data_IF_188067382894
#
_entry.id   IF_188067382894
#
_cell.length_a   1.000
_cell.length_b   1.000
_cell.length_c   1.000
_cell.angle_alpha   90.00
_cell.angle_beta   90.00
_cell.angle_gamma   90.00
#
_symmetry.space_group_name_H-M   'P 1'
#
loop_
_entity.id
_entity.type
_entity.pdbx_description
1 polymer ?
#
# COMPACT_ATOMS: atom_id res chain seq x y z
N UNK A 1 -12.26 -7.02 27.02
CA UNK A 1 -13.14 -5.50 27.35
C UNK A 1 -14.43 -6.43 26.93
N UNK A 2 -14.98 -6.82 25.70
CA UNK A 2 -16.52 -7.32 25.48
C UNK A 2 -17.21 -7.99 26.84
N UNK A 3 -16.25 -9.31 27.46
CA UNK A 3 -16.51 -9.78 28.81
C UNK A 3 -17.06 -9.17 29.83
N UNK A 4 -16.25 -7.93 30.00
CA UNK A 4 -16.84 -7.06 31.24
C UNK A 4 -17.82 -5.95 31.00
N UNK A 5 -18.41 -5.73 29.84
CA UNK A 5 -18.92 -4.28 29.53
C UNK A 5 -19.64 -5.29 28.56
N UNK A 6 -20.84 -6.38 28.65
CA UNK A 6 -21.34 -7.08 27.78
C UNK A 6 -22.60 -6.55 26.79
N UNK A 7 -23.32 -5.71 27.73
CA UNK A 7 -24.48 -5.28 27.39
C UNK A 7 -24.10 -3.41 26.73
N UNK A 8 -22.97 -3.19 26.96
CA UNK A 8 -22.32 -2.00 26.47
C UNK A 8 -21.89 -1.82 24.88
N UNK A 9 -21.31 -3.62 24.45
CA UNK A 9 -21.15 -3.98 23.32
C UNK A 9 -22.19 -4.63 22.30
N UNK A 10 -22.85 -4.47 22.94
CA UNK A 10 -24.49 -5.24 22.56
C UNK A 10 -24.91 -4.07 21.51
N UNK A 11 -25.10 -2.88 22.54
CA UNK A 11 -25.45 -2.28 22.19
C UNK A 11 -24.80 -0.95 20.95
N UNK A 12 -23.55 -0.73 21.01
CA UNK A 12 -22.57 -0.28 20.21
C UNK A 12 -21.14 -1.36 19.99
N UNK A 13 -21.64 -2.13 19.00
CA UNK A 13 -20.30 -3.11 18.48
C UNK A 13 -19.33 -2.39 18.59
N UNK A 14 -19.03 -1.21 17.32
CA UNK A 14 -17.85 -0.80 17.36
C UNK A 14 -17.36 0.09 18.63
N UNK A 15 -18.03 -0.31 19.48
CA UNK A 15 -17.31 1.15 21.06
C UNK A 15 -15.79 0.89 20.96
N UNK A 16 -14.75 -0.57 20.51
CA UNK A 16 -13.68 -0.25 21.03
C UNK A 16 -12.74 0.49 20.21
N UNK A 17 -13.56 0.70 19.11
CA UNK A 17 -12.98 2.50 18.29
C UNK A 17 -13.51 3.78 18.62
N UNK A 18 -14.30 4.13 19.74
CA UNK A 18 -14.76 5.03 20.67
C UNK A 18 -13.76 5.03 21.56
N UNK A 19 -12.68 5.90 21.33
CA UNK A 19 -11.39 7.00 21.70
C UNK A 19 -11.67 6.95 23.35
N UNK A 20 -12.97 6.23 24.00
CA UNK A 20 -13.78 6.70 25.71
C UNK A 20 -13.72 5.84 26.17
N UNK A 21 -13.36 4.67 26.08
CA UNK A 21 -12.84 3.46 27.40
C UNK A 21 -11.71 3.17 27.52
N UNK A 22 -11.22 3.40 28.66
CA UNK A 22 -10.22 3.28 29.35
C UNK A 22 -10.41 2.03 30.15
N UNK A 23 -9.40 0.59 30.06
CA UNK A 23 -9.39 -0.49 31.21
C UNK A 23 -7.89 -0.61 32.20
N UNK A 24 -8.05 -0.59 33.06
CA UNK A 24 -7.21 -0.64 34.11
C UNK A 24 -6.13 -1.99 33.55
N UNK A 25 -4.58 -1.47 32.89
CA UNK A 25 -3.81 -2.40 32.43
C UNK A 25 -4.06 -3.87 33.32
N UNK A 26 -4.08 -3.86 34.31
CA UNK A 26 -4.04 -5.00 35.51
C UNK A 26 -5.14 -6.16 35.29
N UNK A 27 -6.04 -5.64 34.29
CA UNK A 27 -7.28 -6.54 34.51
C UNK A 27 -7.19 -6.83 33.19
N UNK A 28 -6.31 -6.49 32.34
CA UNK A 28 -6.03 -7.09 30.81
C UNK A 28 -4.54 -8.03 30.98
N UNK A 29 -3.86 -7.99 31.74
CA UNK A 29 -2.72 -8.53 32.11
C UNK A 29 -2.88 -10.24 32.47
N UNK A 30 -4.42 -9.91 33.93
CA UNK A 30 -4.82 -11.18 34.52
C UNK A 30 -5.49 -12.00 33.60
N UNK A 31 -6.24 -11.31 31.99
CA UNK A 31 -7.01 -11.81 31.08
C UNK A 31 -5.78 -12.91 30.40
N UNK A 32 -4.61 -12.62 30.52
CA UNK A 32 -3.71 -12.78 29.27
C UNK A 32 -3.17 -12.08 28.23
N UNK A 33 -3.56 -10.76 28.61
CA UNK A 33 -3.27 -9.76 27.28
C UNK A 33 -2.08 -9.18 27.41
N UNK A 34 -0.85 -9.36 26.70
CA UNK A 34 0.21 -8.44 26.87
C UNK A 34 0.31 -7.14 27.03
N UNK A 35 1.04 -6.96 27.88
CA UNK A 35 0.69 -5.14 28.43
C UNK A 35 2.57 -4.79 28.84
N UNK A 36 2.51 -3.77 27.69
CA UNK A 36 4.02 -3.11 27.78
C UNK A 36 3.75 -1.50 28.44
N UNK A 37 4.88 -0.77 28.50
CA UNK A 37 4.41 0.47 29.58
C UNK A 37 6.21 1.40 29.06
N UNK A 38 5.85 2.58 28.75
CA UNK A 38 6.89 3.81 28.81
C UNK A 38 6.60 4.41 29.51
N UNK A 39 7.92 5.04 29.94
CA UNK A 39 7.72 6.82 30.19
C UNK A 39 8.19 7.61 29.09
N UNK A 40 7.53 8.24 28.27
CA UNK A 40 8.02 9.05 27.19
C UNK A 40 8.90 10.56 27.45
N UNK A 41 9.64 11.11 27.50
CA UNK A 41 10.49 12.02 28.03
C UNK A 41 10.52 13.03 26.96
N UNK A 42 10.71 14.08 27.11
CA UNK A 42 10.82 15.33 26.07
C UNK A 42 11.95 14.96 25.06
N UNK A 43 12.22 14.99 23.98
CA UNK A 43 12.47 14.68 22.62
C UNK A 43 12.98 13.12 22.04
N UNK A 44 12.07 12.16 22.97
CA UNK A 44 11.71 11.11 22.76
C UNK A 44 10.51 11.09 21.95
N UNK A 45 10.76 9.41 20.64
CA UNK A 45 9.77 9.13 19.70
C UNK A 45 9.25 8.17 20.29
N UNK A 46 7.83 8.23 19.60
CA UNK A 46 7.20 6.70 20.44
C UNK A 46 6.41 5.96 19.20
N UNK A 47 6.53 4.93 19.02
CA UNK A 47 5.91 4.36 17.48
C UNK A 47 5.00 3.27 18.03
N UNK A 48 3.98 4.03 17.41
CA UNK A 48 2.93 2.49 17.78
C UNK A 48 2.61 1.68 16.35
N UNK A 49 2.90 0.39 16.53
CA UNK A 49 2.79 -0.36 15.17
C UNK A 49 1.07 -0.53 14.61
N UNK A 50 0.79 -1.03 13.79
CA UNK A 50 -0.28 -1.67 12.75
C UNK A 50 -0.88 -2.55 14.03
N UNK A 51 -2.55 -2.03 14.42
CA UNK A 51 -3.11 -2.69 15.14
C UNK A 51 -2.77 -2.89 16.73
N UNK A 52 -1.60 -2.03 17.11
CA UNK A 52 -0.87 -2.39 18.35
C UNK A 52 -2.25 -1.05 18.99
N UNK A 53 -3.35 -1.44 19.94
CA UNK A 53 -3.84 -1.11 21.17
C UNK A 53 -3.04 0.00 21.74
N UNK A 54 -2.77 1.19 22.37
CA UNK A 54 -2.11 2.15 22.94
C UNK A 54 -3.15 2.96 23.90
N UNK A 55 -2.83 3.36 25.00
CA UNK A 55 -3.58 3.93 25.91
C UNK A 55 -2.68 4.91 26.87
N UNK A 56 -2.57 6.08 27.94
CA UNK A 56 -2.06 6.50 28.36
C UNK A 56 -2.57 7.88 29.04
N UNK A 57 -1.64 8.34 29.70
CA UNK A 57 -1.88 9.64 30.42
C UNK A 57 -0.47 10.57 30.62
N UNK A 58 -0.95 11.89 30.47
CA UNK A 58 0.59 12.96 31.41
C UNK A 58 0.71 12.79 32.39
N UNK A 59 1.91 13.15 32.62
CA UNK A 59 2.38 13.15 34.56
C UNK A 59 2.63 14.84 34.87
N UNK A 60 2.14 15.71 33.66
CA UNK A 60 2.15 17.00 33.99
C UNK A 60 1.60 17.76 32.91
N UNK A 61 2.31 18.85 32.75
CA UNK A 61 2.29 19.68 31.56
C UNK A 61 3.00 19.80 30.32
N UNK A 62 2.23 19.22 29.40
CA UNK A 62 3.25 18.96 27.90
C UNK A 62 2.98 19.72 26.89
N UNK A 63 3.53 19.36 25.67
CA UNK A 63 2.82 19.23 24.23
C UNK A 63 3.43 18.36 23.44
N UNK A 64 2.92 17.55 22.49
CA UNK A 64 2.99 16.69 21.59
C UNK A 64 2.60 16.80 20.44
N UNK A 65 3.50 16.47 19.37
CA UNK A 65 2.68 16.18 17.88
C UNK A 65 2.53 14.79 17.45
N UNK A 66 1.64 14.48 17.05
CA UNK A 66 1.56 12.64 16.24
C UNK A 66 1.14 12.90 15.00
N UNK A 67 1.39 11.72 14.23
CA UNK A 67 1.21 11.47 12.80
C UNK A 67 1.18 10.13 12.39
N UNK A 68 0.11 9.62 11.55
CA UNK A 68 0.30 8.52 10.97
C UNK A 68 0.68 8.38 9.90
N UNK A 69 1.40 6.86 9.59
CA UNK A 69 2.31 6.74 8.50
C UNK A 69 2.11 6.15 8.05
N UNK A 70 2.58 4.77 6.55
CA UNK A 70 1.97 3.54 6.52
C UNK A 70 3.27 2.94 5.67
N UNK A 71 4.24 2.39 6.31
CA UNK A 71 5.35 1.85 5.66
C UNK A 71 4.79 0.79 4.35
N UNK A 72 5.08 -0.35 3.59
CA UNK A 72 4.92 -1.21 2.87
C UNK A 72 4.25 -2.32 3.19
N UNK A 73 4.62 -2.99 4.52
CA UNK A 73 4.27 -4.17 5.56
C UNK A 73 2.64 -3.58 6.13
N UNK A 74 2.74 -2.29 6.05
CA UNK A 74 1.12 -2.39 6.56
C UNK A 74 -0.16 -1.99 5.47
N UNK A 75 0.34 -2.59 4.29
CA UNK A 75 -0.73 -2.37 2.73
C UNK A 75 -1.50 -3.39 3.26
N UNK A 76 -1.03 -5.05 3.88
CA UNK A 76 -1.96 -6.09 3.94
C UNK A 76 -2.73 -5.97 5.45
N UNK A 77 -1.99 -5.60 5.85
CA UNK A 77 -3.07 -5.06 7.35
C UNK A 77 -4.17 -3.96 7.06
N UNK A 78 -4.11 -2.88 6.15
CA UNK A 78 -4.65 -2.15 5.66
C UNK A 78 -6.13 -2.36 4.88
N UNK A 79 -5.50 -3.60 4.18
CA UNK A 79 -6.90 -4.42 3.65
C UNK A 79 -7.28 -5.31 4.67
N UNK A 80 -6.87 -5.98 5.80
CA UNK A 80 -7.48 -7.01 6.96
C UNK A 80 -8.26 -5.93 7.57
N UNK A 81 -7.84 -4.44 7.46
CA UNK A 81 -8.84 -3.54 8.28
C UNK A 81 -10.35 -3.10 7.57
N UNK A 82 -9.75 -3.05 6.37
CA UNK A 82 -11.21 -2.61 5.92
C UNK A 82 -12.15 -4.18 5.87
N UNK A 83 -11.63 -5.12 5.75
CA UNK A 83 -12.74 -6.58 5.55
C UNK A 83 -13.44 -6.34 6.83
N UNK A 84 -12.05 -6.04 7.87
CA UNK A 84 -12.87 -5.77 9.34
C UNK A 84 -14.24 -4.38 9.49
N UNK A 85 -13.29 -3.51 8.96
CA UNK A 85 -14.60 -2.42 8.64
C UNK A 85 -16.19 -2.66 8.06
N UNK A 86 -15.66 -3.69 7.05
CA UNK A 86 -17.35 -3.89 6.19
C UNK A 86 -18.12 -4.86 7.33
N UNK A 87 -17.33 -5.64 7.77
CA UNK A 87 -18.23 -6.56 9.00
C UNK A 87 -18.81 -5.34 10.31
N UNK A 88 -18.21 -4.70 10.56
CA UNK A 88 -18.65 -3.83 11.47
C UNK A 88 -19.45 -2.22 11.07
N UNK A 89 -19.51 -2.37 9.36
CA UNK A 89 -20.43 -1.26 8.79
C UNK A 89 -19.76 0.04 8.95
N UNK A 90 -18.33 0.35 9.23
CA UNK A 90 -17.79 1.39 9.67
C UNK A 90 -16.98 1.90 8.62
N UNK A 91 -17.34 3.53 8.29
CA UNK A 91 -16.95 4.18 7.37
C UNK A 91 -15.61 4.32 7.08
N UNK A 92 -14.95 3.62 6.15
CA UNK A 92 -13.52 4.60 5.47
C UNK A 92 -13.12 5.78 5.58
N UNK A 93 -12.23 5.75 6.11
CA UNK A 93 -11.71 6.79 5.94
C UNK A 93 -10.86 7.22 4.45
N UNK A 94 -10.70 6.64 3.63
CA UNK A 94 -10.28 6.67 2.23
C UNK A 94 -10.65 5.10 1.50
N UNK A 95 -10.38 5.18 0.39
CA UNK A 95 -10.50 3.55 -0.31
C UNK A 95 -9.32 3.18 -0.53
N UNK A 96 -8.81 1.84 0.58
CA UNK A 96 -7.53 1.23 -0.03
C UNK A 96 -7.14 1.02 -1.41
N UNK A 97 -8.48 0.04 -1.87
CA UNK A 97 -8.34 0.01 -3.44
C UNK A 97 -7.91 1.22 -4.34
N UNK A 98 -7.99 2.57 -4.28
CA UNK A 98 -7.79 3.85 -4.78
C UNK A 98 -6.53 3.54 -4.71
N UNK A 99 -5.82 3.29 -3.36
CA UNK A 99 -4.49 3.70 -3.05
C UNK A 99 -3.86 2.61 -3.71
N UNK A 100 -4.63 1.62 -3.47
CA UNK A 100 -3.54 0.57 -4.51
C UNK A 100 -3.41 0.48 -5.98
N UNK A 101 -4.28 1.21 -6.31
CA UNK A 101 -4.15 1.39 -7.82
C UNK A 101 -3.76 2.32 -7.99
N UNK A 102 -3.22 3.50 -7.62
CA UNK A 102 -2.87 5.01 -7.65
C UNK A 102 -1.46 4.70 -7.51
N UNK A 103 -0.95 3.79 -6.81
CA UNK A 103 0.39 3.16 -6.26
C UNK A 103 0.73 2.31 -7.61
N UNK A 104 0.07 1.09 -8.26
CA UNK A 104 0.45 0.65 -9.21
C UNK A 104 0.15 1.32 -10.77
N UNK A 105 -0.44 2.39 -10.43
CA UNK A 105 -0.39 3.53 -11.97
C UNK A 105 0.84 4.27 -12.16
N UNK A 106 1.44 4.38 -10.95
CA UNK A 106 2.73 5.34 -10.42
C UNK A 106 3.80 4.75 -10.10
N UNK A 107 4.02 3.21 -10.87
CA UNK A 107 4.84 2.12 -10.29
C UNK A 107 5.83 2.57 -10.24
N UNK A 108 6.38 3.36 -11.42
CA UNK A 108 7.87 4.09 -11.96
C UNK A 108 8.35 4.77 -10.78
N UNK A 109 7.40 5.09 -9.59
CA UNK A 109 8.01 6.14 -8.68
C UNK A 109 8.45 5.28 -7.31
N UNK A 110 7.17 3.85 -7.36
CA UNK A 110 7.73 3.39 -5.92
C UNK A 110 8.99 2.76 -5.80
N UNK A 111 8.82 2.58 -4.20
CA UNK A 111 9.75 1.98 -3.91
C UNK A 111 9.56 0.23 -3.92
N UNK A 112 10.57 -1.04 -3.84
CA UNK A 112 10.02 -2.18 -4.58
C UNK A 112 9.23 -2.71 -3.53
N UNK A 113 9.60 -2.70 -2.36
CA UNK A 113 8.70 -3.27 -1.09
C UNK A 113 6.92 -2.75 -1.11
N UNK A 114 6.75 -1.60 -1.73
CA UNK A 114 5.28 -1.48 -1.84
C UNK A 114 4.95 -2.01 -3.00
N UNK A 115 5.49 -1.94 -4.11
CA UNK A 115 5.28 -2.77 -5.55
C UNK A 115 4.73 -4.21 -5.08
N UNK A 116 5.44 -4.86 -4.54
CA UNK A 116 5.02 -6.47 -4.05
C UNK A 116 4.16 -6.68 -3.70
N UNK A 117 3.47 -5.54 -2.78
CA UNK A 117 2.12 -5.87 -1.76
C UNK A 117 1.13 -5.69 -2.97
N UNK A 118 1.15 -4.62 -4.04
CA UNK A 118 -0.06 -4.24 -4.51
C UNK A 118 -0.40 -5.19 -5.33
N UNK A 119 0.16 -6.69 -5.88
CA UNK A 119 0.16 -7.52 -6.72
C UNK A 119 -1.09 -8.91 -6.47
N UNK A 120 -2.10 -8.56 -5.40
CA UNK A 120 -2.39 -9.67 -4.57
C UNK A 120 -3.80 -9.38 -5.25
N UNK A 121 -4.31 -8.35 -5.64
CA UNK A 121 -6.04 -7.72 -4.90
C UNK A 121 -6.71 -7.90 -5.99
N UNK A 122 -6.71 -8.68 -7.21
CA UNK A 122 -8.01 -8.33 -8.29
C UNK A 122 -8.63 -9.44 -9.07
N UNK A 123 -9.90 -9.65 -8.81
CA UNK A 123 -10.61 -10.78 -9.66
C UNK A 123 -12.04 -10.34 -9.17
N UNK A 124 -13.13 -10.83 -10.75
CA UNK A 124 -14.52 -10.81 -10.98
C UNK A 124 -15.39 -10.71 -10.02
N UNK A 125 -16.39 -10.15 -11.51
CA UNK A 125 -18.02 -10.71 -10.86
C UNK A 125 -18.63 -10.17 -12.50
N UNK A 126 -19.76 -10.90 -12.93
CA UNK A 126 -20.20 -10.79 -14.41
C UNK A 126 -21.88 -10.32 -13.86
N UNK A 127 -22.00 -9.06 -14.51
CA UNK A 127 -22.93 -8.04 -15.03
C UNK A 127 -23.60 -7.52 -16.41
N UNK A 128 -24.59 -7.43 -16.98
CA UNK A 128 -24.93 -7.36 -17.96
C UNK A 128 -24.94 -6.02 -18.55
N UNK A 129 -25.21 -4.90 -17.69
CA UNK A 129 -25.34 -3.43 -18.52
C UNK A 129 -24.08 -2.69 -17.34
N UNK A 130 -23.46 -2.65 -17.90
CA UNK A 130 -21.49 -1.86 -17.44
C UNK A 130 -21.52 -0.25 -17.77
N UNK A 131 -21.39 0.66 -17.10
CA UNK A 131 -20.85 1.89 -17.25
C UNK A 131 -19.27 2.14 -16.72
N UNK A 132 -18.19 2.50 -16.91
CA UNK A 132 -17.48 3.36 -16.63
C UNK A 132 -17.63 4.44 -15.67
N UNK A 133 -16.99 4.61 -14.27
CA UNK A 133 -17.05 5.52 -13.50
C UNK A 133 -15.39 6.13 -13.03
N UNK A 134 -15.18 7.17 -12.88
CA UNK A 134 -14.30 8.22 -12.28
C UNK A 134 -14.54 8.35 -10.79
N UNK A 135 -14.59 7.24 -9.90
CA UNK A 135 -14.81 7.13 -8.88
C UNK A 135 -14.05 7.68 -7.66
N UNK A 136 -12.98 8.69 -8.18
CA UNK A 136 -12.07 9.50 -7.36
C UNK A 136 -12.28 10.77 -7.63
N UNK A 137 -13.16 11.23 -8.37
CA UNK A 137 -13.97 12.36 -8.25
C UNK A 137 -15.09 12.62 -7.75
N UNK A 138 -15.77 11.30 -7.48
CA UNK A 138 -17.38 11.52 -6.94
C UNK A 138 -16.83 11.95 -5.17
N UNK A 139 -17.60 12.36 -4.15
CA UNK A 139 -17.82 12.66 -3.02
C UNK A 139 -17.63 11.14 -2.36
N UNK A 140 -16.83 10.90 -1.32
CA UNK A 140 -16.89 9.40 -0.74
C UNK A 140 -18.19 9.11 0.10
N UNK A 141 -18.97 10.24 0.55
CA UNK A 141 -20.41 9.28 0.83
C UNK A 141 -21.20 9.55 -0.67
N UNK A 142 -20.61 9.58 -1.54
CA UNK A 142 -21.74 9.42 -2.56
C UNK A 142 -21.22 7.96 -3.13
N UNK A 143 -19.84 7.15 -3.24
CA UNK A 143 -19.26 6.33 -3.76
C UNK A 143 -19.55 4.93 -2.15
N UNK A 144 -20.01 5.36 -1.53
CA UNK A 144 -19.83 4.08 -0.62
C UNK A 144 -21.37 3.46 -0.43
N UNK A 145 -20.92 1.74 -0.16
CA UNK A 145 -21.61 0.97 -0.31
C UNK A 145 -22.82 1.03 0.65
N UNK A 146 -24.31 1.20 0.56
CA UNK A 146 -25.13 1.41 1.56
C UNK A 146 -25.15 0.23 2.34
N UNK A 147 -24.74 -1.32 2.48
CA UNK A 147 -25.18 -2.21 3.37
C UNK A 147 -23.85 -2.52 4.17
N UNK A 148 -22.57 -2.50 3.51
CA UNK A 148 -21.59 -2.43 4.66
C UNK A 148 -20.82 -1.11 4.76
N UNK A 149 -20.58 0.00 4.29
CA UNK A 149 -19.98 1.32 4.44
C UNK A 149 -18.78 1.79 4.29
N UNK A 150 -18.59 0.45 3.33
CA UNK A 150 -17.27 0.71 2.40
C UNK A 150 -17.39 1.70 1.37
N UNK A 151 -16.42 2.41 1.40
CA UNK A 151 -16.29 3.58 0.05
C UNK A 151 -15.85 2.54 -1.28
N UNK A 152 -16.61 2.31 -2.20
CA UNK A 152 -16.55 1.73 -3.22
C UNK A 152 -15.55 2.42 -4.55
N UNK A 153 -14.47 1.87 -5.15
CA UNK A 153 -13.83 2.06 -5.91
C UNK A 153 -13.55 1.81 -7.56
N UNK A 154 -12.94 0.29 -7.54
CA UNK A 154 -13.15 -0.79 -8.41
C UNK A 154 -13.98 -0.94 -9.08
N UNK A 155 -15.07 -1.16 -8.02
CA UNK A 155 -16.82 -1.58 -8.72
C UNK A 155 -18.20 -1.19 -7.92
N UNK A 156 -18.79 -1.10 -8.51
CA UNK A 156 -19.95 -0.92 -7.49
C UNK A 156 -21.86 -1.21 -8.31
N UNK A 157 -22.92 -1.39 -7.97
CA UNK A 157 -23.83 -1.51 -8.01
C UNK A 157 -25.15 -0.82 -7.93
N UNK A 158 -25.59 -0.14 -8.92
CA UNK A 158 -26.83 0.77 -8.40
C UNK A 158 -28.14 0.04 -9.42
N UNK A 159 -29.35 1.05 -9.27
CA UNK A 159 -30.13 0.39 -9.86
C UNK A 159 -31.34 1.39 -9.52
N UNK A 160 -32.10 1.38 -11.13
CA UNK A 160 -32.65 3.00 -11.24
C UNK A 160 -33.87 3.20 -10.07
N UNK A 161 -33.98 2.19 -10.00
CA UNK A 161 -35.38 2.11 -8.92
C UNK A 161 -35.09 2.57 -7.39
N UNK A 162 -33.76 2.60 -7.30
CA UNK A 162 -33.33 3.06 -5.92
C UNK A 162 -31.86 4.14 -6.48
N UNK A 163 -32.61 5.77 -7.13
CA UNK A 163 -31.12 6.03 -7.90
C UNK A 163 -29.86 6.58 -6.90
N UNK A 164 -30.13 6.84 -6.00
CA UNK A 164 -29.16 7.07 -4.43
C UNK A 164 -28.67 6.31 -3.86
N UNK A 165 -28.73 5.00 -4.02
CA UNK A 165 -28.12 3.94 -3.33
C UNK A 165 -27.48 3.32 -4.26
N UNK A 166 -26.01 2.95 -4.17
CA UNK A 166 -25.19 2.60 -4.18
C UNK A 166 -24.32 1.16 -3.85
N UNK A 167 -24.36 0.35 -4.04
CA UNK A 167 -23.76 -1.35 -3.31
C UNK A 167 -22.24 -1.38 -3.63
N UNK A 168 -21.94 -2.24 -3.26
CA UNK A 168 -20.68 -2.93 -3.64
C UNK A 168 -21.17 -4.39 -4.09
N UNK A 169 -19.87 -5.26 -5.11
CA UNK A 169 -20.57 -6.47 -5.67
C UNK A 169 -21.09 -7.52 -4.91
N UNK A 170 -20.46 -7.41 -3.36
CA UNK A 170 -20.70 -8.38 -2.72
C UNK A 170 -22.33 -8.37 -1.89
N UNK A 171 -22.58 -7.09 -2.20
CA UNK A 171 -24.11 -6.33 -1.11
C UNK A 171 -24.93 -6.15 -2.78
N UNK A 172 -24.78 -6.51 -3.89
CA UNK A 172 -25.93 -6.55 -4.93
C UNK A 172 -27.12 -7.12 -4.46
N UNK A 173 -27.53 -8.33 -4.19
CA UNK A 173 -28.36 -8.96 -3.51
C UNK A 173 -29.75 -7.94 -2.49
N UNK A 174 -28.78 -6.88 -1.75
CA UNK A 174 -29.33 -6.50 -0.73
C UNK A 174 -29.66 -4.68 -0.96
N UNK A 175 -29.15 -4.80 -2.00
CA UNK A 175 -29.74 -3.64 -3.03
C UNK A 175 -31.27 -3.18 -3.21
N UNK A 176 -31.89 -4.00 -3.77
CA UNK A 176 -33.23 -4.73 -4.30
C UNK A 176 -34.12 -5.70 -5.11
N UNK A 177 -35.11 -5.54 -4.61
CA UNK A 177 -35.70 -6.82 -5.26
C UNK A 177 -35.89 -6.89 -6.58
N UNK A 178 -35.33 -6.28 -7.68
CA UNK A 178 -35.07 -6.23 -9.19
C UNK A 178 -34.79 -7.33 -9.70
N UNK A 179 -34.60 -7.58 -10.54
CA UNK A 179 -33.97 -8.76 -11.44
C UNK A 179 -32.81 -8.30 -11.75
N UNK A 180 -31.54 -8.77 -11.61
CA UNK A 180 -30.34 -8.70 -12.18
C UNK A 180 -29.98 -7.94 -13.44
N UNK A 181 -30.95 -7.86 -14.19
CA UNK A 181 -31.08 -7.48 -15.71
C UNK A 181 -31.04 -6.20 -15.69
N UNK A 182 -31.79 -5.87 -14.67
CA UNK A 182 -31.90 -4.26 -14.28
C UNK A 182 -30.98 -3.31 -13.41
N UNK A 183 -29.67 -4.08 -12.85
CA UNK A 183 -28.43 -3.56 -12.21
C UNK A 183 -27.88 -2.74 -13.20
N UNK A 184 -27.12 -1.74 -13.27
CA UNK A 184 -26.00 -1.28 -13.70
C UNK A 184 -24.71 -1.52 -13.24
N UNK A 185 -23.65 -2.31 -13.56
CA UNK A 185 -21.91 -2.19 -12.91
C UNK A 185 -21.79 -1.20 -13.05
N UNK A 186 -20.80 -0.25 -12.19
CA UNK A 186 -19.70 1.01 -12.72
C UNK A 186 -18.77 -0.07 -12.19
N UNK A 187 -18.01 0.68 -13.67
CA UNK A 187 -16.59 -0.13 -12.91
C UNK A 187 -15.53 1.22 -13.11
N UNK A 188 -14.23 0.93 -12.86
CA UNK A 188 -13.01 1.72 -12.94
C UNK A 188 -12.08 1.51 -14.07
N UNK A 189 -11.89 0.27 -14.01
CA UNK A 189 -10.71 0.08 -14.98
C UNK A 189 -11.55 -1.76 -15.38
N UNK A 190 -10.93 -1.49 -16.40
CA UNK A 190 -11.14 -2.89 -17.34
C UNK A 190 -10.01 -4.30 -17.04
N UNK A 191 -10.21 -5.18 -16.95
CA UNK A 191 -9.31 -6.43 -16.33
C UNK A 191 -7.89 -6.23 -17.17
N UNK A 192 -7.89 -5.78 -18.43
CA UNK A 192 -6.65 -5.15 -19.48
C UNK A 192 -6.02 -4.36 -18.96
N UNK A 193 -6.51 -3.10 -18.32
CA UNK A 193 -6.02 -2.34 -18.12
C UNK A 193 -5.18 -2.53 -16.73
N UNK A 194 -6.38 -3.80 -15.72
CA UNK A 194 -5.75 -3.79 -14.54
C UNK A 194 -4.32 -4.94 -14.68
N UNK A 195 -4.56 -5.69 -15.39
CA UNK A 195 -3.27 -6.51 -16.22
C UNK A 195 -2.31 -5.49 -16.97
N UNK A 196 -2.53 -4.81 -17.22
CA UNK A 196 -1.35 -4.22 -17.87
C UNK A 196 -0.95 -3.20 -16.69
N UNK A 197 -1.51 -2.63 -15.57
CA UNK A 197 -0.93 -2.32 -14.38
C UNK A 197 -0.28 -2.96 -13.47
N UNK A 198 -0.58 -4.70 -13.44
CA UNK A 198 0.37 -5.88 -12.88
C UNK A 198 1.76 -6.07 -13.68
N UNK A 199 1.20 -5.94 -14.76
CA UNK A 199 3.15 -6.06 -15.93
C UNK A 199 3.95 -5.34 -15.60
N UNK A 200 3.13 -3.78 -15.62
CA UNK A 200 4.53 -3.00 -15.78
C UNK A 200 4.93 -2.87 -14.14
N UNK A 201 4.05 -2.89 -13.39
CA UNK A 201 4.77 -3.68 -11.87
C UNK A 201 5.92 -4.36 -11.94
N UNK A 202 5.12 -5.76 -11.96
CA UNK A 202 6.41 -6.84 -12.64
C UNK A 202 7.62 -6.51 -12.88
N UNK A 203 7.63 -6.07 -14.11
CA UNK A 203 8.89 -5.84 -14.36
C UNK A 203 9.55 -4.74 -14.14
N UNK A 204 9.05 -3.22 -13.50
CA UNK A 204 9.46 -2.84 -12.72
C UNK A 204 10.53 -3.39 -11.44
N UNK A 205 9.76 -4.80 -10.75
CA UNK A 205 10.16 -5.18 -9.48
C UNK A 205 11.40 -6.31 -10.02
N UNK A 206 11.25 -6.79 -11.49
CA UNK A 206 12.11 -7.89 -11.87
C UNK A 206 13.35 -6.93 -12.38
N UNK A 207 13.35 -5.40 -12.78
CA UNK A 207 14.30 -4.85 -13.25
C UNK A 207 15.11 -4.25 -11.80
N UNK A 208 14.97 -4.10 -10.73
CA UNK A 208 15.12 -4.00 -9.07
C UNK A 208 15.82 -5.16 -8.36
N UNK A 209 15.28 -6.21 -8.79
CA UNK A 209 15.67 -7.51 -8.21
C UNK A 209 17.15 -7.68 -9.03
N UNK A 210 17.30 -8.04 -10.48
CA UNK A 210 18.25 -7.97 -11.62
C UNK A 210 19.35 -7.05 -11.17
N UNK A 211 19.02 -5.64 -10.98
CA UNK A 211 19.74 -4.95 -10.32
C UNK A 211 20.53 -4.86 -8.86
N UNK A 212 20.24 -5.35 -8.20
CA UNK A 212 20.19 -6.04 -6.83
C UNK A 212 21.58 -6.96 -7.00
N UNK A 213 20.80 -7.90 -7.63
CA UNK A 213 21.81 -9.19 -8.04
C UNK A 213 22.96 -8.71 -8.62
N UNK A 214 22.90 -7.78 -9.67
CA UNK A 214 24.34 -7.41 -10.04
C UNK A 214 25.04 -6.35 -9.34
N UNK A 215 24.66 -5.73 -8.01
CA UNK A 215 24.96 -4.92 -7.18
C UNK A 215 25.99 -5.67 -6.09
N UNK A 216 25.23 -6.70 -5.57
CA UNK A 216 25.92 -7.78 -4.35
C UNK A 216 27.39 -8.46 -4.93
N UNK A 217 27.12 -8.91 -6.52
CA UNK A 217 28.25 -9.40 -7.39
C UNK A 217 29.62 -8.90 -7.39
N UNK A 218 29.22 -7.23 -7.40
CA UNK A 218 30.24 -6.33 -7.70
C UNK A 218 30.86 -6.16 -6.44
N UNK A 219 29.96 -5.99 -4.81
CA UNK A 219 30.37 -5.83 -3.60
C UNK A 219 30.89 -6.80 -3.91
N UNK A 220 30.57 -8.16 -4.07
CA UNK A 220 31.15 -9.36 -3.58
C UNK A 220 33.05 -9.72 -3.63
N UNK A 221 33.37 -8.58 -4.45
CA UNK A 221 34.90 -9.11 -5.05
C UNK A 221 34.80 -10.56 -5.74
N UNK A 222 33.73 -11.33 -6.42
CA UNK A 222 33.79 -12.61 -7.12
C UNK A 222 34.52 -12.21 -8.57
N UNK A 223 35.55 -12.40 -8.35
CA UNK A 223 36.43 -11.80 -9.75
C UNK A 223 36.12 -13.49 -10.94
N UNK A 224 35.85 -14.00 -11.01
CA UNK A 224 35.39 -15.60 -11.03
C UNK A 224 34.42 -15.41 -12.64
N UNK A 225 33.62 -13.91 -13.16
CA UNK A 225 33.38 -13.69 -14.07
C UNK A 225 33.42 -12.44 -14.18
N UNK A 226 33.72 -12.23 -15.54
CA UNK A 226 34.04 -10.40 -15.87
C UNK A 226 32.91 -9.82 -16.22
N UNK A 227 32.40 -8.81 -15.61
CA UNK A 227 30.78 -8.27 -15.39
C UNK A 227 30.77 -7.16 -16.95
N UNK A 228 30.20 -7.53 -18.13
CA UNK A 228 30.10 -6.66 -19.03
C UNK A 228 29.59 -5.07 -18.36
N UNK A 229 30.65 -4.17 -18.48
CA UNK A 229 30.54 -3.01 -18.37
C UNK A 229 29.15 -2.09 -18.92
N UNK A 230 29.07 -2.94 -20.14
CA UNK A 230 27.50 -2.48 -21.17
C UNK A 230 26.68 -3.01 -20.21
N UNK A 231 26.54 -4.40 -19.71
CA UNK A 231 25.65 -4.99 -18.67
C UNK A 231 25.30 -3.77 -17.47
N UNK A 232 26.20 -3.36 -16.97
CA UNK A 232 26.28 -2.44 -15.54
C UNK A 232 25.65 -0.80 -15.91
N UNK A 233 25.86 -0.40 -17.77
CA UNK A 233 25.26 0.74 -17.66
C UNK A 233 23.61 0.76 -18.15
N UNK A 234 23.43 -0.42 -18.67
CA UNK A 234 22.09 -0.74 -19.15
C UNK A 234 21.13 -0.57 -17.75
N UNK A 235 21.63 -1.72 -17.00
CA UNK A 235 20.87 -1.94 -15.60
C UNK A 235 21.25 -0.91 -14.60
N UNK A 236 22.54 0.33 -14.59
CA UNK A 236 22.29 1.46 -13.76
C UNK A 236 21.41 2.11 -14.36
N UNK A 237 20.66 2.66 -15.71
CA UNK A 237 19.87 3.55 -16.19
C UNK A 237 18.32 3.45 -15.83
N UNK A 238 18.02 2.23 -15.75
CA UNK A 238 17.29 1.64 -15.70
C UNK A 238 16.76 1.57 -14.14
N UNK A 239 17.81 0.86 -13.32
CA UNK A 239 17.88 0.23 -12.05
C UNK A 239 17.58 1.20 -11.20
N UNK A 240 18.65 2.55 -10.99
CA UNK A 240 18.72 3.85 -10.35
C UNK A 240 17.55 4.57 -10.09
N UNK A 241 16.26 4.05 -10.97
CA UNK A 241 14.86 4.54 -10.68
C UNK A 241 14.42 3.71 -9.33
N UNK A 242 15.18 2.58 -8.81
CA UNK A 242 14.88 1.43 -7.44
C UNK A 242 15.69 1.74 -5.95
N UNK A 243 16.66 3.25 -6.39
CA UNK A 243 17.57 3.66 -5.55
C UNK A 243 16.35 5.32 -4.91
N UNK A 244 16.83 4.87 -3.36
CA UNK A 244 16.33 6.26 -2.56
C UNK A 244 17.54 7.35 -3.55
N UNK A 245 16.73 8.55 -3.56
CA UNK A 245 17.47 9.59 -4.74
C UNK A 245 19.39 10.29 -4.01
N UNK A 246 19.44 9.87 -2.47
CA UNK A 246 20.81 9.98 -2.13
C UNK A 246 21.27 9.19 -2.61
N UNK A 247 21.44 7.33 -2.40
CA UNK A 247 22.29 6.15 -3.05
C UNK A 247 22.46 6.60 -4.41
N UNK A 248 21.21 7.06 -5.26
CA UNK A 248 21.14 6.78 -6.66
C UNK A 248 22.57 8.23 -7.16
N UNK A 249 21.91 9.17 -7.05
CA UNK A 249 23.48 10.54 -7.07
C UNK A 249 24.76 10.06 -6.51
N UNK A 250 25.06 9.62 -5.47
CA UNK A 250 26.34 8.98 -5.61
C UNK A 250 26.68 7.80 -6.50
N UNK A 251 25.75 6.68 -6.53
CA UNK A 251 25.85 5.78 -7.57
C UNK A 251 26.41 6.54 -9.24
N UNK A 252 25.62 7.42 -9.89
CA UNK A 252 26.14 7.87 -11.08
C UNK A 252 27.20 8.66 -10.99
N UNK A 253 27.54 9.42 -9.89
CA UNK A 253 28.81 9.89 -9.96
C UNK A 253 29.92 8.87 -10.27
N UNK A 254 29.67 7.93 -9.44
CA UNK A 254 30.77 6.69 -9.70
C UNK A 254 30.75 5.88 -10.95
N UNK A 255 29.73 5.79 -11.46
CA UNK A 255 29.79 5.51 -12.46
C UNK A 255 30.12 6.45 -14.03
N UNK A 256 29.98 7.57 -13.78
CA UNK A 256 30.84 8.55 -14.68
C UNK A 256 32.23 8.99 -14.51
N UNK A 257 32.78 8.64 -13.38
CA UNK A 257 34.00 8.44 -13.16
C UNK A 257 34.56 6.83 -13.31
N UNK A 258 34.08 5.64 -13.68
CA UNK A 258 34.31 4.68 -14.13
C UNK A 258 34.24 4.57 -16.00
N UNK A 259 33.90 5.49 -16.36
CA UNK A 259 33.11 5.76 -17.63
C UNK A 259 34.68 6.51 -18.24
N UNK A 260 34.78 7.26 -17.24
CA UNK A 260 35.95 8.04 -17.87
C UNK A 260 37.19 7.56 -17.87
N UNK A 261 37.26 6.69 -16.58
CA UNK A 261 38.91 5.72 -16.57
C UNK A 261 38.69 4.67 -17.89
N UNK A 262 37.79 4.13 -18.34
CA UNK A 262 37.42 2.87 -19.16
C UNK A 262 38.13 3.82 -20.83
N UNK A 263 37.76 5.11 -20.84
CA UNK A 263 37.56 5.81 -22.26
C UNK A 263 39.23 6.03 -22.15
N UNK A 264 39.83 6.36 -21.08
CA UNK A 264 41.45 6.66 -21.10
C UNK A 264 41.90 5.17 -20.98
N UNK A 265 40.92 4.12 -20.56
CA UNK A 265 42.15 3.06 -21.01
C UNK A 265 41.85 2.63 -22.01
N UNK A 266 41.16 2.81 -22.94
CA UNK A 266 40.60 2.19 -24.60
C UNK A 266 41.67 3.35 -25.24
N UNK A 267 42.26 4.48 -25.27
CA UNK A 267 42.71 5.24 -25.56
C UNK A 267 44.38 5.09 -25.66
N UNK A 268 44.44 4.93 -24.31
CA UNK A 268 46.11 3.98 -24.11
C UNK A 268 45.97 3.16 -24.96
N UNK A 269 45.46 1.82 -25.10
CA UNK A 269 45.19 0.95 -25.62
C UNK A 269 45.38 1.36 -27.40
N UNK A 270 44.62 2.30 -27.62
CA UNK A 270 45.32 2.08 -29.49
C UNK A 270 46.29 2.79 -29.54
N UNK A 271 46.63 4.05 -28.87
CA UNK A 271 47.92 4.30 -28.62
C UNK A 271 49.49 3.28 -28.69
N UNK A 272 49.47 2.13 -28.05
CA UNK A 272 50.01 0.95 -28.10
C UNK A 272 49.89 0.00 -29.10
N UNK A 273 48.79 0.04 -29.86
CA UNK A 273 48.40 -1.29 -30.80
C UNK A 273 48.57 -0.66 -31.95
N UNK A 274 48.89 0.56 -32.26
CA UNK A 274 49.30 1.43 -33.58
C UNK A 274 50.50 1.30 -33.70
N UNK A 275 51.19 0.84 -32.89
CA UNK A 275 52.91 0.19 -33.15
C UNK A 275 53.15 -0.87 -33.92
#
# INVERSE_FOLDING_TARGET
MKSYAPELFSKTPDLLHHLVTTMNPSVLIRDGVPVVRTHQHAGEFVITFSRAYHAGFNQGFNFAEANNFCPADWLSMGRCAIDHYKEMKRYSVFSHDELICKLASECQYLDPAIGDATKFELDYIGVTDADRACFELMPDDERQCDACKTTGFLSAISCLCKPNILVCINHGDQLCSCSPKKYCLWYRYTIDEMSNMLDALRERLDLCQKWKILVNRLISNDHQNLIDFNDIEKHTTSGVLCLRDDIRIKMEDKLAEAIEYRQMAKNILKRITCK
#
